data_IF_801777525464
#
_entry.id   IF_801777525464
#
_cell.length_a   1.000
_cell.length_b   1.000
_cell.length_c   1.000
_cell.angle_alpha   90.00
_cell.angle_beta   90.00
_cell.angle_gamma   90.00
#
_symmetry.space_group_name_H-M   'P 1'
#
loop_
_entity.id
_entity.type
_entity.pdbx_description
1 polymer ?
#
# COMPACT_ATOMS: atom_id res chain seq x y z
N UNK A 1 -24.09 6.53 3.38
CA UNK A 1 -23.08 6.13 4.65
C UNK A 1 -21.57 5.88 4.17
N UNK A 2 -20.63 6.34 4.88
CA UNK A 2 -19.58 6.50 4.79
C UNK A 2 -19.28 5.25 5.40
N UNK A 3 -18.76 4.80 4.53
CA UNK A 3 -17.74 3.25 5.35
C UNK A 3 -16.42 2.99 4.88
N UNK A 4 -16.16 3.96 5.94
CA UNK A 4 -14.22 3.57 6.08
C UNK A 4 -14.13 4.47 7.59
N UNK A 5 -13.28 4.33 7.93
CA UNK A 5 -12.39 4.56 9.71
C UNK A 5 -11.25 4.56 9.25
N UNK A 6 -11.17 5.78 10.28
CA UNK A 6 -9.87 6.32 10.14
C UNK A 6 -8.83 6.10 11.27
N UNK A 7 -7.60 5.15 10.71
CA UNK A 7 -6.84 4.71 11.68
C UNK A 7 -5.76 5.36 12.10
N UNK A 8 -5.53 5.99 11.22
CA UNK A 8 -4.12 7.15 11.34
C UNK A 8 -3.59 8.31 11.06
N UNK A 9 -3.18 9.06 10.96
CA UNK A 9 -2.66 9.76 10.56
C UNK A 9 -1.69 10.98 10.88
N UNK A 10 -0.37 11.23 10.20
CA UNK A 10 0.78 12.65 10.75
C UNK A 10 0.45 13.29 9.09
N UNK A 11 1.67 13.67 9.52
CA UNK A 11 2.84 14.76 8.68
C UNK A 11 2.70 14.27 7.27
N UNK A 12 2.79 12.65 7.16
CA UNK A 12 3.46 11.99 5.82
C UNK A 12 2.23 11.48 5.26
N UNK A 13 1.00 10.90 6.41
CA UNK A 13 -0.04 10.40 5.58
C UNK A 13 -0.87 10.06 5.89
N UNK A 14 -2.09 8.91 5.49
CA UNK A 14 -2.94 8.51 6.40
C UNK A 14 -3.05 7.34 6.24
N UNK A 15 -3.85 6.57 7.48
CA UNK A 15 -4.32 5.63 6.58
C UNK A 15 -6.09 5.03 7.69
N UNK A 16 -6.36 4.41 6.47
CA UNK A 16 -7.89 4.05 6.30
C UNK A 16 -8.69 2.57 6.15
N UNK A 17 -9.27 2.47 6.89
CA UNK A 17 -9.79 1.14 6.74
C UNK A 17 -11.19 1.39 6.32
N UNK A 18 -11.50 0.35 5.47
CA UNK A 18 -12.51 -0.25 4.30
C UNK A 18 -13.19 -1.25 4.76
N UNK A 19 -14.01 -1.34 5.73
CA UNK A 19 -14.59 -2.39 6.13
C UNK A 19 -15.33 -3.20 4.84
N UNK A 20 -16.74 -2.68 4.12
CA UNK A 20 -17.38 -3.05 3.28
C UNK A 20 -16.58 -3.55 2.29
N UNK A 21 -15.33 -3.55 1.89
CA UNK A 21 -14.19 -3.63 0.81
C UNK A 21 -13.23 -4.76 1.19
N UNK A 22 -13.60 -4.51 2.72
CA UNK A 22 -12.38 -5.70 3.48
C UNK A 22 -11.20 -5.46 2.80
N UNK A 23 -10.90 -3.96 3.08
CA UNK A 23 -9.74 -3.38 2.59
C UNK A 23 -8.78 -2.58 3.68
N UNK A 24 -7.58 -1.77 3.82
CA UNK A 24 -7.33 -1.39 4.57
C UNK A 24 -6.44 -0.46 3.00
N UNK A 25 -5.85 1.02 3.54
CA UNK A 25 -5.69 1.84 1.83
C UNK A 25 -4.56 3.07 2.94
N UNK A 26 -3.60 3.03 2.49
CA UNK A 26 -2.42 4.17 2.73
C UNK A 26 -2.49 5.26 1.87
N UNK A 27 -2.93 6.67 2.10
CA UNK A 27 -2.64 7.57 1.18
C UNK A 27 -1.44 8.44 1.99
N UNK A 28 -0.49 8.72 0.91
CA UNK A 28 0.69 9.57 1.23
C UNK A 28 0.41 11.20 0.91
N UNK A 29 0.94 11.82 1.69
CA UNK A 29 1.10 13.46 1.31
C UNK A 29 2.05 13.35 0.36
N UNK A 30 1.97 14.68 -0.76
CA UNK A 30 3.15 15.46 -1.13
C UNK A 30 4.43 15.68 -0.23
N UNK A 31 3.94 15.88 1.28
CA UNK A 31 5.22 16.48 1.99
C UNK A 31 6.18 15.32 2.47
N UNK A 32 5.97 13.74 1.73
CA UNK A 32 6.77 13.12 1.78
C UNK A 32 8.25 13.33 1.29
N UNK A 33 8.13 14.78 0.63
CA UNK A 33 9.65 14.81 -0.49
C UNK A 33 10.29 15.30 0.75
N UNK A 34 9.85 15.21 1.98
CA UNK A 34 10.63 16.27 3.12
C UNK A 34 11.12 14.71 4.14
N UNK A 35 10.64 13.54 3.88
CA UNK A 35 10.80 12.58 4.68
C UNK A 35 12.06 12.38 4.87
N UNK A 36 12.84 11.62 6.04
CA UNK A 36 13.95 10.71 5.70
C UNK A 36 13.83 9.21 5.67
N UNK A 37 15.00 8.67 5.41
CA UNK A 37 14.80 7.27 5.27
C UNK A 37 14.50 6.57 6.74
N UNK A 38 15.07 7.11 7.69
CA UNK A 38 14.48 6.60 8.66
C UNK A 38 12.97 6.65 9.13
N UNK A 39 12.52 7.81 8.59
CA UNK A 39 11.09 8.43 8.98
C UNK A 39 10.16 7.57 7.86
N UNK A 40 11.00 7.08 6.92
CA UNK A 40 10.04 6.34 5.92
C UNK A 40 10.13 4.85 6.60
N UNK A 41 11.05 4.41 7.24
CA UNK A 41 10.79 3.14 7.25
C UNK A 41 10.10 3.07 8.78
N UNK A 42 10.22 3.86 9.80
CA UNK A 42 8.89 4.01 10.57
C UNK A 42 7.38 3.95 10.58
N UNK A 43 7.22 4.83 9.05
CA UNK A 43 6.12 4.54 8.30
C UNK A 43 5.64 3.47 8.22
N UNK A 44 6.56 2.78 6.99
CA UNK A 44 6.33 1.22 6.47
C UNK A 44 5.83 0.42 8.08
N UNK A 45 6.45 0.75 8.83
CA UNK A 45 6.58 -0.60 10.17
C UNK A 45 5.25 0.06 11.23
N UNK A 46 4.78 1.50 11.53
CA UNK A 46 3.35 1.59 12.14
C UNK A 46 2.61 1.35 10.64
N UNK A 47 2.54 0.84 9.56
CA UNK A 47 1.61 0.79 8.50
C UNK A 47 1.07 -0.81 8.73
N UNK A 48 2.56 -1.72 8.87
CA UNK A 48 2.10 -2.85 9.11
C UNK A 48 1.72 -3.06 10.34
N UNK A 49 1.85 -2.60 11.27
CA UNK A 49 0.67 -2.41 12.49
C UNK A 49 -0.13 -2.72 12.49
N UNK A 50 -0.78 -1.46 11.64
CA UNK A 50 -2.02 -1.91 11.30
C UNK A 50 -2.76 -2.57 10.50
N UNK A 51 -2.09 -3.49 9.50
CA UNK A 51 -2.29 -4.43 9.03
C UNK A 51 -2.82 -5.73 9.54
N UNK A 52 -1.63 -5.84 10.68
CA UNK A 52 -1.93 -7.13 11.71
C UNK A 52 -3.11 -6.90 12.41
N UNK A 53 -3.52 -5.87 12.64
CA UNK A 53 -5.13 -5.45 13.59
C UNK A 53 -5.98 -5.61 12.87
N UNK A 54 -6.26 -4.82 11.78
CA UNK A 54 -7.40 -4.71 10.87
C UNK A 54 -7.38 -6.38 10.39
N UNK A 55 -6.38 -7.28 9.93
CA UNK A 55 -6.53 -7.95 9.34
C UNK A 55 -7.12 -8.22 7.70
N UNK A 56 -7.28 -6.58 6.49
CA UNK A 56 -7.82 -6.84 5.82
C UNK A 56 -6.92 -8.04 4.80
N UNK A 57 -7.38 -8.57 4.22
CA UNK A 57 -6.59 -8.95 2.87
C UNK A 57 -6.18 -8.55 1.56
N UNK A 58 -6.62 -6.98 1.38
CA UNK A 58 -6.49 -6.74 0.51
C UNK A 58 -5.84 -4.81 0.60
N UNK A 59 -4.87 -4.26 0.00
CA UNK A 59 -4.53 -3.03 0.71
C UNK A 59 -4.65 -2.33 -0.74
N UNK A 60 -4.52 -0.78 -0.22
CA UNK A 60 -4.25 -0.35 -1.19
C UNK A 60 -3.18 1.00 -0.61
N UNK A 61 -2.32 1.03 -1.91
CA UNK A 61 -1.49 2.12 -1.45
C UNK A 61 -1.48 3.10 -2.44
N UNK A 62 -2.44 4.35 -2.30
CA UNK A 62 -2.09 5.28 -3.02
C UNK A 62 -1.07 6.51 -3.09
N UNK A 63 -0.34 6.28 -3.73
CA UNK A 63 1.10 6.92 -3.80
C UNK A 63 1.26 7.98 -4.51
N UNK A 64 -0.04 8.48 -5.36
CA UNK A 64 -0.13 10.02 -6.53
C UNK A 64 0.35 11.02 -5.93
N UNK A 65 0.43 11.00 -4.48
CA UNK A 65 1.18 12.57 -3.57
C UNK A 65 2.78 12.05 -3.64
N UNK A 66 3.12 10.77 -3.49
CA UNK A 66 4.35 10.59 -2.53
C UNK A 66 5.59 10.99 -3.37
N UNK A 67 6.21 11.60 -2.67
CA UNK A 67 7.26 12.07 -3.55
C UNK A 67 9.16 11.64 -2.60
N UNK A 68 9.12 10.88 -1.64
CA UNK A 68 10.44 10.53 -1.09
C UNK A 68 11.16 10.12 -1.82
N UNK A 69 12.35 10.34 -1.78
CA UNK A 69 13.69 9.84 -2.65
C UNK A 69 13.67 8.46 -2.68
N UNK A 70 13.80 8.44 -4.53
CA UNK A 70 13.87 7.01 -4.53
C UNK A 70 15.10 5.91 -4.05
N UNK A 71 15.93 6.78 -3.79
CA UNK A 71 17.03 6.06 -2.73
C UNK A 71 16.81 5.23 -1.47
N UNK A 72 15.64 5.80 -0.95
CA UNK A 72 15.18 4.86 0.36
C UNK A 72 14.25 4.23 0.43
N UNK A 73 14.18 3.47 -1.01
CA UNK A 73 13.57 2.30 -1.49
C UNK A 73 14.29 1.20 -1.29
N UNK A 74 14.91 0.75 -0.14
CA UNK A 74 15.43 -0.79 -0.02
C UNK A 74 14.56 -1.62 -0.04
N UNK A 75 14.42 -2.50 -0.86
CA UNK A 75 13.67 -3.55 -1.02
C UNK A 75 14.06 -4.83 -0.06
N UNK A 76 15.21 -4.62 -0.44
CA UNK A 76 16.10 -6.04 0.93
C UNK A 76 15.52 -5.79 2.18
N UNK A 77 15.62 -4.45 2.64
CA UNK A 77 14.78 -4.33 4.22
C UNK A 77 13.75 -4.56 3.59
N UNK A 78 12.70 -3.76 3.28
CA UNK A 78 11.41 -4.55 3.35
C UNK A 78 11.18 -5.96 2.92
N UNK A 79 11.81 -6.78 2.00
CA UNK A 79 11.46 -7.95 2.29
C UNK A 79 11.95 -8.65 3.92
N UNK A 80 12.89 -8.33 3.92
CA UNK A 80 13.11 -8.89 5.35
C UNK A 80 12.16 -8.29 6.38
N UNK A 81 12.03 -7.12 6.70
CA UNK A 81 11.05 -6.54 7.89
C UNK A 81 9.78 -6.17 7.48
N UNK A 82 9.41 -6.24 6.64
CA UNK A 82 7.85 -5.74 6.16
C UNK A 82 7.13 -6.62 5.44
N UNK A 83 7.09 -7.11 4.60
CA UNK A 83 6.69 -8.45 4.25
C UNK A 83 6.10 -9.35 5.01
N UNK A 84 7.27 -9.90 5.47
CA UNK A 84 6.50 -11.07 6.74
C UNK A 84 5.35 -10.61 7.13
N UNK A 85 5.43 -9.26 7.42
CA UNK A 85 4.41 -9.32 8.38
C UNK A 85 3.21 -9.02 7.78
N UNK A 86 3.09 -8.34 6.57
CA UNK A 86 1.93 -8.59 5.90
C UNK A 86 1.45 -10.08 5.02
N UNK A 87 2.12 -11.10 5.06
CA UNK A 87 2.14 -12.36 4.84
C UNK A 87 1.29 -12.55 6.22
N UNK A 88 1.92 -12.77 7.26
CA UNK A 88 1.28 -13.43 8.92
C UNK A 88 -0.21 -12.32 8.78
N UNK A 89 -0.33 -11.31 8.29
CA UNK A 89 -1.45 -10.58 8.62
C UNK A 89 -2.89 -11.07 7.78
N UNK A 90 -2.49 -12.38 6.64
CA UNK A 90 -3.44 -12.72 5.74
C UNK A 90 -3.30 -11.80 4.54
N UNK A 91 -2.38 -10.78 4.17
CA UNK A 91 -2.63 -9.88 2.88
C UNK A 91 -2.74 -10.96 1.65
N UNK A 92 -3.73 -10.69 0.35
CA UNK A 92 -3.47 -11.45 -0.57
C UNK A 92 -3.67 -10.80 -1.85
N UNK A 93 -3.73 -9.17 -1.82
CA UNK A 93 -3.57 -8.50 -2.76
C UNK A 93 -3.34 -7.12 -2.33
N UNK A 94 -2.10 -6.73 -2.62
CA UNK A 94 -1.63 -5.55 -2.93
C UNK A 94 -1.60 -4.26 -3.89
N UNK A 95 -2.24 -3.85 -4.08
CA UNK A 95 -2.51 -2.66 -5.40
C UNK A 95 -1.70 -1.14 -4.82
N UNK A 96 -0.73 -0.70 -5.57
CA UNK A 96 0.17 0.67 -5.70
C UNK A 96 -1.26 1.52 -6.87
N UNK A 97 -1.08 2.87 -6.71
CA UNK A 97 -1.50 3.53 -7.11
C UNK A 97 -0.64 4.91 -7.11
N UNK A 98 -0.09 4.93 -8.97
CA UNK A 98 1.05 6.49 -8.67
C UNK A 98 0.53 6.70 -9.92
N UNK A 99 1.17 7.80 -10.53
CA UNK A 99 1.35 8.41 -11.76
C UNK A 99 1.48 7.76 -12.76
N UNK A 100 0.74 7.81 -14.21
CA UNK A 100 0.57 7.15 -15.05
C UNK A 100 2.05 7.11 -15.53
N UNK A 101 2.92 8.29 -15.29
CA UNK A 101 4.36 8.06 -16.17
C UNK A 101 5.20 7.24 -15.32
N UNK A 102 5.10 6.70 -14.02
CA UNK A 102 5.42 5.52 -13.26
C UNK A 102 4.78 4.79 -13.06
N UNK A 103 3.56 4.32 -13.11
CA UNK A 103 2.99 3.18 -13.13
C UNK A 103 3.04 2.25 -14.53
N UNK A 104 3.71 3.03 -15.47
CA UNK A 104 4.52 2.41 -16.58
C UNK A 104 3.48 2.33 -17.82
N UNK A 105 3.72 2.16 -18.90
CA UNK A 105 3.24 1.99 -20.23
C UNK A 105 1.88 0.60 -20.04
N UNK A 106 0.86 0.79 -19.89
CA UNK A 106 0.31 -0.12 -19.49
C UNK A 106 0.61 -0.95 -18.23
N UNK A 107 -0.12 -1.58 -17.56
CA UNK A 107 -0.92 -2.08 -16.66
C UNK A 107 0.05 -3.57 -16.64
N UNK A 108 1.18 -3.30 -15.92
CA UNK A 108 2.20 -4.75 -15.54
C UNK A 108 1.33 -5.86 -15.00
N UNK A 109 1.31 -7.09 -15.08
CA UNK A 109 0.53 -8.25 -14.39
C UNK A 109 0.67 -8.49 -12.92
N UNK A 110 -0.50 -8.75 -12.70
CA UNK A 110 0.08 -8.70 -11.15
C UNK A 110 0.71 -10.03 -10.92
N UNK A 111 1.68 -10.11 -9.84
CA UNK A 111 2.57 -11.60 -9.65
C UNK A 111 2.61 -11.49 -8.25
N UNK A 112 3.26 -12.93 -8.08
CA UNK A 112 3.87 -12.91 -6.58
C UNK A 112 5.17 -12.31 -6.31
N UNK A 113 5.36 -10.93 -4.90
CA UNK A 113 6.30 -10.73 -4.01
C UNK A 113 6.67 -11.93 -3.56
N UNK A 114 8.23 -11.83 -2.65
CA UNK A 114 8.47 -12.71 -1.62
C UNK A 114 7.37 -13.08 -1.00
N UNK A 115 6.71 -11.75 -0.77
CA UNK A 115 5.18 -12.45 0.06
C UNK A 115 4.66 -13.24 -0.78
N UNK A 116 3.21 -13.87 -0.19
CA UNK A 116 2.29 -14.66 -0.22
C UNK A 116 0.90 -14.10 -1.36
N UNK A 117 1.35 -12.69 -1.70
CA UNK A 117 0.20 -12.10 -2.37
C UNK A 117 0.68 -11.59 -3.59
N UNK A 118 -0.32 -11.15 -4.38
CA UNK A 118 -0.46 -10.82 -5.21
C UNK A 118 -0.07 -9.28 -5.68
N UNK A 119 0.55 -8.94 -6.10
CA UNK A 119 1.10 -7.27 -6.57
C UNK A 119 0.41 -6.27 -7.83
N UNK A 120 0.13 -5.46 -7.59
CA UNK A 120 -0.51 -4.48 -8.87
C UNK A 120 -0.33 -3.06 -9.02
N UNK A 121 0.11 -2.72 -9.92
CA UNK A 121 0.73 -0.94 -10.09
C UNK A 121 -0.36 -0.45 -10.94
N UNK A 122 -1.14 0.53 -10.91
CA UNK A 122 -2.42 1.34 -11.40
C UNK A 122 -2.24 2.69 -11.44
N UNK A 123 -2.36 3.70 -12.69
CA UNK A 123 -2.73 4.66 -12.77
C UNK A 123 -3.71 5.35 -12.08
N UNK A 124 -4.63 4.51 -12.45
CA UNK A 124 -6.43 4.99 -11.76
C UNK A 124 -6.92 4.07 -10.59
N UNK A 125 -7.43 5.31 -10.18
CA UNK A 125 -8.13 4.49 -8.87
C UNK A 125 -9.53 3.40 -8.57
N UNK A 126 -10.04 3.73 -9.68
CA UNK A 126 -11.24 2.62 -10.28
C UNK A 126 -11.01 1.14 -10.84
N UNK A 127 -9.18 1.61 -11.69
CA UNK A 127 -8.93 0.05 -12.00
C UNK A 127 -8.07 -0.54 -10.79
N UNK A 128 -7.58 -0.02 -9.91
CA UNK A 128 -7.02 -0.93 -8.72
C UNK A 128 -8.23 -1.15 -7.70
N UNK A 129 -9.09 -0.78 -7.54
CA UNK A 129 -10.13 -1.29 -6.90
C UNK A 129 -10.87 -2.54 -7.31
N UNK A 130 -11.44 -2.30 -8.76
CA UNK A 130 -12.04 -3.24 -9.39
C UNK A 130 -10.79 -4.72 -9.63
N UNK A 131 -9.32 -4.02 -9.55
CA UNK A 131 -8.47 -5.86 -9.33
C UNK A 131 -8.59 -6.21 -8.19
N UNK A 132 -8.56 -5.17 -7.11
CA UNK A 132 -8.76 -5.68 -6.10
C UNK A 132 -9.52 -6.63 -5.56
N UNK A 133 -11.27 -6.10 -6.24
CA UNK A 133 -12.64 -6.93 -5.42
C UNK A 133 -12.36 -7.90 -6.28
N UNK A 134 -11.62 -8.19 -7.54
CA UNK A 134 -11.79 -9.70 -7.99
C UNK A 134 -11.81 -10.83 -7.28
N UNK A 135 -12.84 -12.03 -7.52
CA UNK A 135 -12.74 -13.06 -6.24
C UNK A 135 -11.12 -13.95 -7.33
N UNK A 136 -10.40 -14.19 -6.12
CA UNK A 136 -9.28 -15.22 -6.50
C UNK A 136 -10.02 -16.30 -7.64
N UNK A 137 -9.16 -17.09 -8.75
CA UNK A 137 -9.72 -17.86 -9.19
C UNK A 137 -8.05 -19.31 -9.15
#
# INVERSE_FOLDING_TARGET
MVDSKHLYEDDWGEIIDRPSANLIEVRWFDTTASMSKEQFQQWLSTFADHVAKSRRPRVLIDGLQFRTNPAFMDGAWRDANIIPRYNAAGVTKFAFLMPAEVAMVGTPPAREDPGRFLTGYFAGRKDALGWLMQTAQ
#
